data_IF_779554410576
#
_entry.id   IF_779554410576
#
_cell.length_a   1.000
_cell.length_b   1.000
_cell.length_c   1.000
_cell.angle_alpha   90.00
_cell.angle_beta   90.00
_cell.angle_gamma   90.00
#
_symmetry.space_group_name_H-M   'P 1'
#
loop_
_entity.id
_entity.type
_entity.pdbx_description
1 polymer ?
#
# COMPACT_ATOMS: atom_id res chain seq x y z
N UNK A 1 -44.99 20.68 21.87
CA UNK A 1 -44.15 21.66 22.04
C UNK A 1 -43.09 21.14 23.31
N UNK A 2 -41.85 20.53 22.66
CA UNK A 2 -41.05 20.19 23.67
C UNK A 2 -39.61 20.36 23.48
N UNK A 3 -38.43 21.38 24.31
CA UNK A 3 -37.83 22.29 24.22
C UNK A 3 -36.50 21.89 23.74
N UNK A 4 -36.08 22.87 23.26
CA UNK A 4 -34.85 23.04 22.36
C UNK A 4 -33.07 22.58 23.28
N UNK A 5 -33.02 21.11 22.88
CA UNK A 5 -31.91 20.81 23.62
C UNK A 5 -30.45 21.30 22.58
N UNK A 6 -29.83 21.91 23.31
CA UNK A 6 -28.50 22.63 22.52
C UNK A 6 -27.61 21.58 22.88
N UNK A 7 -26.50 21.31 21.97
CA UNK A 7 -24.99 20.81 22.07
C UNK A 7 -24.49 19.41 22.62
N UNK A 8 -23.22 19.16 21.70
CA UNK A 8 -22.13 19.80 21.71
C UNK A 8 -21.60 19.98 20.49
N UNK A 9 -21.10 21.50 20.09
CA UNK A 9 -20.31 21.51 19.28
C UNK A 9 -19.13 20.88 19.64
N UNK A 10 -18.88 20.23 19.16
CA UNK A 10 -17.04 19.32 18.79
C UNK A 10 -16.59 19.34 17.43
N UNK A 11 -16.52 20.89 17.65
CA UNK A 11 -15.51 21.37 16.86
C UNK A 11 -13.96 20.84 17.37
N UNK A 12 -13.77 19.64 16.71
CA UNK A 12 -12.49 18.51 16.70
C UNK A 12 -12.39 18.69 15.69
N UNK A 13 -10.98 19.79 15.07
CA UNK A 13 -10.14 19.56 13.91
C UNK A 13 -10.46 18.84 13.36
N UNK A 14 -11.07 18.30 12.29
CA UNK A 14 -10.91 16.86 11.31
C UNK A 14 -9.92 17.60 10.13
N UNK A 15 -9.15 17.14 10.49
CA UNK A 15 -7.88 17.44 9.53
C UNK A 15 -7.37 16.14 9.26
N UNK A 16 -7.94 15.10 9.46
CA UNK A 16 -6.94 13.71 8.78
C UNK A 16 -7.95 12.92 7.85
N UNK A 17 -7.04 11.61 7.42
CA UNK A 17 -7.24 10.90 6.04
C UNK A 17 -9.16 10.19 6.54
N UNK A 18 -9.99 10.21 5.46
CA UNK A 18 -10.96 9.67 5.55
C UNK A 18 -11.15 8.24 4.45
N UNK A 19 -12.12 7.41 5.25
CA UNK A 19 -11.94 6.21 5.02
C UNK A 19 -13.17 6.18 4.44
N UNK A 20 -13.90 7.05 3.60
CA UNK A 20 -15.64 7.07 3.49
C UNK A 20 -15.67 7.14 2.27
N UNK A 21 -15.14 7.04 1.11
CA UNK A 21 -15.45 6.89 -0.34
C UNK A 21 -16.43 5.33 -0.28
N UNK A 22 -16.99 5.02 -1.11
CA UNK A 22 -17.92 3.90 -1.61
C UNK A 22 -17.03 2.90 -2.15
N UNK A 23 -16.96 1.54 -1.33
CA UNK A 23 -16.10 0.18 -1.19
C UNK A 23 -17.13 -1.09 -2.27
N UNK A 24 -16.49 -0.96 -3.62
CA UNK A 24 -17.25 -2.29 -4.12
C UNK A 24 -16.22 -3.51 -3.98
N UNK A 25 -16.58 -4.75 -2.97
CA UNK A 25 -16.19 -5.82 -3.18
C UNK A 25 -15.82 -6.72 -3.86
N UNK A 26 -16.96 -6.46 -5.19
CA UNK A 26 -16.64 -7.29 -6.48
C UNK A 26 -15.51 -6.92 -7.83
N UNK A 27 -15.82 -5.27 -8.07
CA UNK A 27 -14.45 -4.75 -8.48
C UNK A 27 -13.29 -4.48 -7.52
N UNK A 28 -13.44 -4.52 -6.45
CA UNK A 28 -12.24 -3.52 -5.41
C UNK A 28 -11.36 -2.73 -6.33
N UNK A 29 -11.94 -1.60 -6.57
CA UNK A 29 -11.66 -0.65 -7.04
C UNK A 29 -10.89 0.26 -6.17
N UNK A 30 -9.73 0.86 -6.08
CA UNK A 30 -9.07 1.38 -5.28
C UNK A 30 -9.51 3.21 -5.72
N UNK A 31 -9.74 3.70 -4.69
CA UNK A 31 -10.41 5.14 -4.86
C UNK A 31 -9.82 6.28 -3.98
N UNK A 32 -9.59 7.05 -4.72
CA UNK A 32 -8.48 8.49 -3.61
C UNK A 32 -8.66 9.64 -4.18
N UNK A 33 -9.31 10.68 -3.40
CA UNK A 33 -9.27 12.06 -3.79
C UNK A 33 -8.74 12.72 -2.97
N UNK A 34 -8.32 14.13 -3.40
CA UNK A 34 -7.94 15.04 -2.30
C UNK A 34 -8.66 16.28 -2.24
N UNK A 35 -9.80 16.47 -1.52
CA UNK A 35 -10.29 17.74 -1.01
C UNK A 35 -9.82 18.76 -0.65
N UNK A 36 -9.48 19.88 -1.21
CA UNK A 36 -8.69 21.16 -0.37
C UNK A 36 -9.85 21.86 0.17
N UNK A 37 -9.74 22.29 1.51
CA UNK A 37 -10.24 23.13 2.57
C UNK A 37 -9.78 24.29 2.41
N UNK A 38 -10.44 25.29 2.66
CA UNK A 38 -10.21 26.46 2.69
C UNK A 38 -9.34 26.58 3.74
N UNK A 39 -8.58 26.71 4.65
CA UNK A 39 -7.96 26.99 5.76
C UNK A 39 -8.23 28.63 6.35
N UNK A 40 -8.93 28.96 7.47
CA UNK A 40 -8.51 30.26 7.74
C UNK A 40 -7.48 29.80 8.64
N UNK A 41 -5.98 30.75 8.32
CA UNK A 41 -5.13 30.75 8.30
C UNK A 41 -4.66 30.62 9.78
N UNK A 42 -4.85 29.28 10.25
CA UNK A 42 -4.29 29.38 11.30
C UNK A 42 -3.40 27.96 11.78
N UNK A 43 -3.10 27.30 10.62
CA UNK A 43 -2.36 25.83 11.14
C UNK A 43 -1.50 25.63 9.97
N UNK A 44 -0.10 25.62 10.40
CA UNK A 44 0.88 25.07 9.88
C UNK A 44 1.00 24.55 8.10
N UNK A 45 1.01 25.79 7.10
CA UNK A 45 1.44 25.67 5.96
C UNK A 45 1.67 26.66 4.96
N UNK A 46 2.76 27.10 4.71
CA UNK A 46 3.17 28.36 3.77
C UNK A 46 2.07 28.94 2.80
N UNK A 47 0.77 28.34 2.52
CA UNK A 47 -0.26 28.92 1.52
C UNK A 47 -1.59 28.29 2.45
N UNK A 48 -2.18 27.92 4.05
CA UNK A 48 -3.11 28.51 4.56
C UNK A 48 -4.23 27.23 3.99
N UNK A 49 -3.73 26.39 3.13
CA UNK A 49 -4.93 25.07 2.80
C UNK A 49 -4.76 23.93 3.53
N UNK A 50 -5.93 23.65 4.22
CA UNK A 50 -5.79 22.02 5.00
C UNK A 50 -6.60 21.24 3.51
N UNK A 51 -5.80 19.91 3.38
CA UNK A 51 -5.81 19.24 2.85
C UNK A 51 -6.83 18.22 3.60
N UNK A 52 -7.94 17.06 2.58
CA UNK A 52 -8.26 15.94 3.37
C UNK A 52 -7.96 15.15 2.55
N UNK A 53 -7.38 14.21 2.65
CA UNK A 53 -7.53 12.79 2.19
C UNK A 53 -8.88 11.88 2.08
N UNK A 54 -9.57 11.66 1.18
CA UNK A 54 -10.55 10.62 1.19
C UNK A 54 -9.73 8.96 0.50
N UNK A 55 -10.46 7.69 0.85
CA UNK A 55 -10.30 6.51 -0.04
C UNK A 55 -11.27 5.69 0.60
N UNK A 56 -11.39 4.62 -0.40
CA UNK A 56 -12.46 3.83 -0.16
C UNK A 56 -11.76 2.51 0.68
N UNK A 57 -10.46 2.38 1.05
CA UNK A 57 -10.27 1.17 1.85
C UNK A 57 -9.49 2.06 3.07
N UNK A 58 -9.78 0.79 4.10
CA UNK A 58 -8.80 1.18 5.59
C UNK A 58 -7.31 0.42 5.67
N UNK A 59 -6.94 1.80 6.51
CA UNK A 59 -5.63 0.78 6.72
C UNK A 59 -4.88 -0.35 7.56
N UNK A 60 -5.17 -1.24 6.98
CA UNK A 60 -4.75 -2.52 8.36
C UNK A 60 -3.68 -2.81 8.75
N UNK A 61 -2.98 -2.10 7.89
CA UNK A 61 -1.13 -2.26 8.29
C UNK A 61 -0.40 -0.94 8.07
N UNK A 62 0.76 -0.55 8.88
CA UNK A 62 1.60 0.06 8.65
C UNK A 62 2.90 0.30 9.10
N UNK A 63 3.76 0.65 7.80
CA UNK A 63 5.49 0.07 8.19
C UNK A 63 6.11 1.75 8.32
N UNK A 64 6.01 2.44 7.44
CA UNK A 64 7.14 3.44 7.40
C UNK A 64 6.03 5.28 7.73
N UNK A 65 4.91 5.27 7.78
CA UNK A 65 3.99 6.50 7.82
C UNK A 65 3.00 6.57 8.99
N UNK A 66 3.68 7.03 10.11
CA UNK A 66 2.29 7.16 11.13
C UNK A 66 1.74 8.29 11.05
N UNK A 67 2.19 9.45 9.93
CA UNK A 67 1.68 10.35 9.39
C UNK A 67 0.10 10.32 8.57
N UNK A 68 0.09 8.96 8.23
CA UNK A 68 -1.14 8.48 7.19
C UNK A 68 -0.47 8.14 5.71
N UNK A 69 -1.72 8.13 4.82
CA UNK A 69 -1.37 7.68 3.23
C UNK A 69 -1.54 9.07 2.51
N UNK A 70 -0.45 8.86 1.97
CA UNK A 70 -0.85 10.20 0.82
C UNK A 70 -0.60 9.18 -0.52
N UNK A 71 -0.18 10.73 -1.82
CA UNK A 71 -0.08 10.29 -3.38
C UNK A 71 0.66 11.32 -4.30
N UNK A 72 0.39 10.47 -5.41
CA UNK A 72 1.67 11.61 -6.51
C UNK A 72 2.62 12.25 -6.33
N UNK A 73 3.67 11.47 -5.29
CA UNK A 73 4.88 11.11 -5.51
C UNK A 73 5.71 10.09 -4.91
N UNK A 74 7.07 9.78 -4.58
CA UNK A 74 7.72 8.91 -4.31
C UNK A 74 8.17 9.15 -2.97
N UNK A 75 7.31 8.74 -1.86
CA UNK A 75 7.60 9.06 -0.41
C UNK A 75 7.38 7.91 0.77
N UNK A 76 7.11 7.87 1.79
CA UNK A 76 6.81 7.21 2.68
C UNK A 76 5.16 7.04 2.98
N UNK A 77 4.23 7.58 2.84
CA UNK A 77 3.15 7.66 2.78
C UNK A 77 2.31 6.96 1.55
N UNK A 78 2.89 7.55 0.33
CA UNK A 78 2.71 6.67 -0.60
C UNK A 78 3.32 5.07 -0.45
N UNK A 79 4.16 5.18 -0.08
CA UNK A 79 4.59 3.50 0.41
C UNK A 79 3.98 2.64 1.25
N UNK A 80 2.67 3.48 2.23
CA UNK A 80 2.24 2.66 3.17
C UNK A 80 0.79 2.45 2.31
N UNK A 81 0.72 3.09 1.45
CA UNK A 81 -1.02 3.06 0.90
C UNK A 81 -0.52 2.03 -0.36
N UNK A 82 0.39 1.69 -1.31
CA UNK A 82 0.74 1.08 -1.84
C UNK A 82 0.42 -0.66 -0.95
N UNK A 83 1.56 -0.68 -0.01
CA UNK A 83 1.41 -1.76 0.62
C UNK A 83 0.31 -2.27 1.19
N UNK A 84 -0.71 -1.32 1.80
CA UNK A 84 -2.08 -2.18 1.89
C UNK A 84 -3.11 -2.05 0.67
N UNK A 85 -2.74 -1.73 -0.36
CA UNK A 85 -3.35 -2.08 -1.79
C UNK A 85 -3.11 -3.67 -1.82
N UNK A 86 -1.85 -3.40 -1.69
CA UNK A 86 -1.12 -5.38 -2.13
C UNK A 86 -1.57 -6.03 -1.33
N UNK A 87 -2.03 -5.62 0.18
CA UNK A 87 -2.30 -6.61 1.22
C UNK A 87 -3.84 -6.74 1.12
N UNK A 88 -4.80 -6.08 0.48
CA UNK A 88 -6.19 -6.19 0.26
C UNK A 88 -6.08 -7.37 -0.84
N UNK A 89 -4.98 -7.36 -2.05
CA UNK A 89 -5.20 -8.41 -3.08
C UNK A 89 -4.78 -9.55 -2.45
N UNK A 90 -3.53 -9.58 -2.33
CA UNK A 90 -2.77 -10.88 -1.40
C UNK A 90 -3.03 -11.25 0.24
N UNK A 91 -3.71 -11.37 0.87
CA UNK A 91 -3.71 -11.57 2.15
C UNK A 91 -3.40 -12.65 2.56
N UNK A 92 -2.75 -12.92 3.70
CA UNK A 92 -2.14 -13.82 4.29
C UNK A 92 -0.74 -14.77 4.12
N UNK A 93 -0.36 -15.85 4.00
CA UNK A 93 0.68 -16.45 4.40
C UNK A 93 0.94 -16.92 2.57
N UNK A 94 1.41 -16.36 1.88
CA UNK A 94 2.03 -16.39 0.54
C UNK A 94 3.06 -17.55 0.43
N UNK A 95 1.72 -18.56 -0.23
CA UNK A 95 2.85 -19.88 -0.53
C UNK A 95 3.51 -20.54 0.95
N UNK A 96 2.61 -20.52 1.73
CA UNK A 96 2.90 -20.99 2.83
C UNK A 96 4.20 -20.14 3.91
N UNK A 97 4.84 -19.11 2.95
CA UNK A 97 5.60 -18.07 4.06
C UNK A 97 5.11 -17.56 4.57
N UNK A 98 5.82 -17.20 6.06
CA UNK A 98 5.49 -16.57 7.05
C UNK A 98 4.72 -14.88 6.85
N UNK A 99 3.93 -13.99 7.10
CA UNK A 99 3.54 -12.64 7.18
C UNK A 99 4.92 -12.02 7.96
N UNK A 100 4.97 -10.79 6.80
CA UNK A 100 6.30 -9.97 7.49
C UNK A 100 5.39 -8.73 8.52
N UNK A 101 5.79 -9.07 9.67
CA UNK A 101 5.46 -8.21 11.06
C UNK A 101 5.94 -6.74 10.46
N UNK A 102 4.67 -6.02 10.65
CA UNK A 102 4.99 -4.33 10.65
C UNK A 102 4.62 -3.79 11.72
N UNK A 103 4.88 -2.08 11.92
CA UNK A 103 4.60 -1.51 13.13
C UNK A 103 3.53 -1.36 13.29
N UNK A 104 2.59 -1.74 12.69
CA UNK A 104 1.00 -2.23 13.11
C UNK A 104 0.54 -2.93 11.94
N UNK A 105 0.13 -4.32 12.56
CA UNK A 105 -0.54 -5.28 11.65
C UNK A 105 1.09 -6.07 11.32
N UNK A 106 0.39 -6.81 10.08
CA UNK A 106 1.14 -7.53 9.15
C UNK A 106 0.60 -7.54 7.96
N UNK A 107 1.58 -7.82 7.17
CA UNK A 107 1.41 -8.15 6.09
C UNK A 107 2.08 -9.41 5.16
N UNK A 108 1.29 -10.00 3.96
CA UNK A 108 2.09 -10.99 3.08
C UNK A 108 3.26 -10.42 2.35
N UNK A 109 3.92 -11.74 2.25
CA UNK A 109 5.34 -11.80 1.87
C UNK A 109 5.50 -10.87 0.62
N UNK A 110 4.46 -11.06 -0.66
CA UNK A 110 4.49 -10.76 -1.85
C UNK A 110 4.05 -9.09 -1.18
N UNK A 111 3.57 -8.74 -0.82
CA UNK A 111 2.73 -7.32 -0.61
C UNK A 111 4.58 -6.81 0.27
N UNK A 112 4.71 -7.01 0.81
CA UNK A 112 6.04 -6.58 1.36
C UNK A 112 7.22 -6.51 0.43
N UNK A 113 7.52 -7.71 -0.52
CA UNK A 113 8.25 -7.44 -1.43
C UNK A 113 8.32 -6.64 -2.95
N UNK A 114 7.22 -6.50 -3.19
CA UNK A 114 6.49 -5.65 -3.97
C UNK A 114 6.19 -4.37 -3.94
N UNK A 115 5.39 -3.68 -2.83
CA UNK A 115 5.24 -2.46 -2.44
C UNK A 115 5.56 -1.44 -3.16
N UNK A 116 7.25 -1.26 -2.92
CA UNK A 116 8.00 -0.41 -3.89
C UNK A 116 7.79 -0.11 -5.22
N UNK A 117 7.69 -1.19 -5.81
CA UNK A 117 7.45 -0.80 -7.53
C UNK A 117 5.97 -1.21 -7.61
N UNK A 118 5.17 -1.63 -7.00
CA UNK A 118 3.68 -1.12 -7.28
C UNK A 118 3.68 0.38 -6.98
N UNK A 119 4.12 1.18 -5.43
CA UNK A 119 4.39 2.90 -5.40
C UNK A 119 4.53 3.50 -6.86
N UNK A 120 5.72 3.01 -7.08
CA UNK A 120 6.64 3.90 -8.24
C UNK A 120 5.56 3.58 -9.22
N UNK A 121 4.67 2.32 -9.99
CA UNK A 121 4.04 2.54 -10.93
C UNK A 121 2.73 3.02 -11.13
N UNK A 122 1.95 2.66 -10.03
CA UNK A 122 0.72 3.23 -9.66
C UNK A 122 0.73 4.54 -8.73
N UNK A 123 0.42 4.87 -7.43
CA UNK A 123 0.55 5.46 -6.56
C UNK A 123 1.28 6.69 -6.74
N UNK A 124 2.58 6.87 -7.03
CA UNK A 124 3.60 8.23 -7.20
C UNK A 124 2.82 8.48 -8.31
N UNK A 125 1.98 8.38 -9.01
CA UNK A 125 1.93 8.76 -10.52
C UNK A 125 0.58 9.42 -10.71
N UNK A 126 -0.17 8.66 -9.78
CA UNK A 126 -1.77 9.44 -9.38
C UNK A 126 -1.63 10.79 -9.65
N UNK A 127 -2.62 11.85 -10.19
CA UNK A 127 -2.92 13.27 -10.08
C UNK A 127 -3.44 13.32 -8.59
N UNK A 128 -3.07 14.68 -8.38
CA UNK A 128 -2.59 15.02 -7.16
C UNK A 128 -4.13 15.45 -6.50
N UNK A 129 -5.28 15.51 -7.61
CA UNK A 129 -6.70 15.55 -6.88
C UNK A 129 -6.82 14.11 -6.62
N UNK A 130 -6.58 12.86 -6.96
CA UNK A 130 -6.87 11.53 -6.74
C UNK A 130 -7.12 11.23 -7.81
N UNK A 131 -7.68 9.23 -8.27
CA UNK A 131 -7.68 8.72 -9.13
C UNK A 131 -8.71 7.16 -8.64
N UNK A 132 -9.59 7.05 -9.58
CA UNK A 132 -9.58 5.37 -9.75
C UNK A 132 -8.22 4.69 -10.19
N UNK A 133 -8.33 3.42 -9.37
CA UNK A 133 -7.18 2.14 -9.98
C UNK A 133 -7.81 0.80 -9.63
N UNK A 134 -8.36 0.98 -11.29
CA UNK A 134 -9.10 -0.33 -11.51
C UNK A 134 -9.07 -1.63 -10.83
N UNK A 135 -9.42 -2.47 -10.05
CA UNK A 135 -9.08 -3.90 -9.44
C UNK A 135 -8.45 -4.92 -10.66
N UNK A 136 -9.27 -4.40 -11.58
CA UNK A 136 -8.57 -5.34 -12.51
C UNK A 136 -7.25 -5.63 -13.23
N UNK A 137 -6.64 -3.69 -13.23
CA UNK A 137 -4.98 -3.58 -13.59
C UNK A 137 -4.27 -3.86 -12.42
N UNK A 138 -4.76 -4.23 -10.97
CA UNK A 138 -3.94 -4.45 -9.69
C UNK A 138 -4.00 -6.09 -10.14
N UNK A 139 -5.09 -6.93 -10.37
CA UNK A 139 -4.74 -8.08 -10.60
C UNK A 139 -3.65 -8.64 -11.49
N UNK A 140 -4.12 -7.89 -12.63
CA UNK A 140 -3.04 -8.08 -13.87
C UNK A 140 -1.73 -8.12 -13.67
N UNK A 141 -1.48 -7.02 -12.59
CA UNK A 141 -0.09 -6.47 -12.14
C UNK A 141 0.53 -7.37 -11.19
N UNK A 142 -0.67 -8.17 -10.23
CA UNK A 142 -0.13 -8.86 -9.35
C UNK A 142 -0.29 -10.36 -10.13
N UNK A 143 -0.53 -10.84 -10.63
CA UNK A 143 -0.27 -11.78 -11.45
C UNK A 143 0.94 -11.85 -12.73
N UNK A 144 1.88 -10.81 -13.14
CA UNK A 144 2.60 -10.48 -13.88
C UNK A 144 4.20 -11.02 -12.62
N UNK A 145 3.71 -10.14 -11.59
CA UNK A 145 4.84 -10.39 -10.96
C UNK A 145 5.23 -11.92 -10.03
N UNK A 146 3.64 -12.51 -9.68
CA UNK A 146 4.16 -14.19 -9.22
C UNK A 146 4.92 -14.68 -10.55
N UNK A 147 4.46 -14.85 -11.56
CA UNK A 147 4.98 -15.60 -12.46
C UNK A 147 6.65 -15.38 -12.83
N UNK A 148 7.35 -13.70 -12.02
CA UNK A 148 8.40 -13.50 -12.10
C UNK A 148 9.46 -13.62 -11.43
N UNK A 149 8.37 -13.71 -10.24
CA UNK A 149 9.01 -14.36 -8.90
C UNK A 149 9.08 -15.78 -9.14
N UNK A 150 8.44 -16.89 -9.48
CA UNK A 150 8.85 -18.39 -10.50
C UNK A 150 9.31 -18.53 -11.06
N UNK A 151 9.88 -17.71 -12.14
CA UNK A 151 10.86 -17.81 -13.29
C UNK A 151 11.80 -17.49 -12.08
N UNK A 152 12.91 -16.52 -10.92
CA UNK A 152 13.64 -16.04 -10.58
C UNK A 152 14.01 -17.21 -9.32
N UNK A 153 12.96 -17.97 -8.79
CA UNK A 153 13.30 -18.88 -8.06
C UNK A 153 13.79 -20.34 -8.74
N UNK A 154 13.25 -20.83 -9.65
CA UNK A 154 13.50 -21.74 -10.62
C UNK A 154 15.15 -21.38 -10.98
N UNK A 155 15.13 -20.05 -11.93
CA UNK A 155 16.90 -19.80 -11.83
C UNK A 155 17.56 -19.77 -10.93
N UNK A 156 17.28 -19.45 -9.50
CA UNK A 156 18.21 -20.08 -8.42
C UNK A 156 18.41 -21.28 -8.01
N UNK A 157 17.44 -22.33 -8.27
CA UNK A 157 17.73 -23.39 -7.81
C UNK A 157 18.54 -24.17 -9.08
N UNK A 158 18.68 -23.53 -10.10
CA UNK A 158 19.32 -24.10 -11.04
C UNK A 158 21.21 -24.28 -10.68
N UNK A 159 21.52 -23.14 -10.55
CA UNK A 159 22.57 -22.13 -10.11
C UNK A 159 23.55 -23.02 -8.88
N UNK A 160 22.95 -23.56 -7.92
CA UNK A 160 22.99 -24.06 -6.27
C UNK A 160 23.79 -25.77 -6.95
N UNK A 161 23.29 -26.00 -7.96
CA UNK A 161 23.56 -27.65 -8.28
C UNK A 161 24.11 -28.10 -9.09
N UNK A 162 25.52 -27.04 -9.33
CA UNK A 162 26.63 -27.44 -10.25
C UNK A 162 28.37 -27.14 -9.50
N UNK A 163 27.93 -26.89 -8.43
CA UNK A 163 29.09 -26.91 -7.46
C UNK A 163 29.60 -28.41 -6.93
N UNK A 164 29.35 -29.39 -7.35
CA UNK A 164 29.17 -30.86 -6.56
C UNK A 164 30.09 -32.02 -7.25
N UNK A 165 31.03 -31.39 -8.48
CA UNK A 165 31.56 -32.32 -9.27
C UNK A 165 32.94 -31.81 -9.73
N UNK A 166 33.92 -31.61 -8.57
CA UNK A 166 35.38 -31.72 -9.35
C UNK A 166 36.37 -31.75 -8.19
N UNK A 167 36.32 -32.70 -6.88
CA UNK A 167 36.94 -32.75 -5.99
C UNK A 167 37.43 -34.95 -6.20
N UNK A 168 37.85 -35.79 -7.11
CA UNK A 168 37.52 -36.72 -6.94
C UNK A 168 39.11 -37.56 -7.65
N UNK A 169 39.57 -36.46 -8.23
CA UNK A 169 40.72 -36.89 -9.09
C UNK A 169 42.41 -36.41 -7.87
N UNK A 170 42.44 -37.13 -7.26
CA UNK A 170 43.80 -36.98 -6.34
C UNK A 170 44.04 -38.02 -5.52
N UNK A 171 43.75 -39.04 -5.95
CA UNK A 171 44.31 -40.35 -5.67
C UNK A 171 44.83 -41.16 -6.58
N UNK A 172 45.36 -41.08 -7.45
CA UNK A 172 45.97 -42.05 -8.01
C UNK A 172 47.86 -42.25 -8.44
N UNK A 173 48.26 -43.24 -7.59
CA UNK A 173 49.78 -43.51 -7.49
C UNK A 173 50.53 -42.28 -7.28
#
# INVERSE_FOLDING_TARGET
MLNTNNQPTTEAEDTGDRYDLPFDSESIDIVCRREIIEGNASGENRLGEVRRLHFNIRPTVIHHSPSGWEWGYAGSGPSDFALNVLQLFVPGDDKGLPSVKCWRGTCSRFAWLHHIAFKNEFIARLPREGSVIEGATIRAWIAERQREDVARDEQTAHDDSDDTENDSELCVR
#
